data_IF_655787193434
#
_entry.id   IF_655787193434
#
_cell.length_a   1.000
_cell.length_b   1.000
_cell.length_c   1.000
_cell.angle_alpha   90.00
_cell.angle_beta   90.00
_cell.angle_gamma   90.00
#
_symmetry.space_group_name_H-M   'P 1'
#
loop_
_entity.id
_entity.type
_entity.pdbx_description
1 polymer ?
#
# COMPACT_ATOMS: atom_id res chain seq x y z
N UNK A 1 -3.12 -16.99 -4.97
CA UNK A 1 -3.90 -16.92 -6.16
C UNK A 1 -5.30 -16.24 -5.98
N UNK A 2 -5.48 -15.71 -6.50
CA UNK A 2 -7.11 -14.52 -6.85
C UNK A 2 -7.83 -15.17 -5.97
N UNK A 3 -8.81 -14.22 -5.38
CA UNK A 3 -9.87 -14.68 -4.64
C UNK A 3 -9.42 -15.21 -3.11
N UNK A 4 -8.28 -14.98 -2.88
CA UNK A 4 -7.88 -16.08 -1.64
C UNK A 4 -8.04 -15.18 -0.24
N UNK A 5 -8.56 -13.85 -0.10
CA UNK A 5 -8.96 -13.29 0.82
C UNK A 5 -8.01 -12.02 1.56
N UNK A 6 -6.49 -11.99 0.19
CA UNK A 6 -5.53 -11.24 0.98
C UNK A 6 -5.94 -9.57 0.99
N UNK A 7 -6.74 -9.01 0.20
CA UNK A 7 -7.63 -7.81 0.06
C UNK A 7 -7.72 -7.54 1.39
N UNK A 8 -8.82 -8.62 1.53
CA UNK A 8 -9.26 -8.93 2.69
C UNK A 8 -8.72 -8.55 4.07
N UNK A 9 -7.90 -9.38 4.39
CA UNK A 9 -6.73 -9.17 5.29
C UNK A 9 -5.88 -7.70 5.19
N UNK A 10 -5.95 -7.43 4.20
CA UNK A 10 -5.14 -6.55 4.03
C UNK A 10 -5.75 -4.93 4.86
N UNK A 11 -6.86 -4.75 4.57
CA UNK A 11 -7.88 -3.62 4.94
C UNK A 11 -8.61 -4.39 6.24
N UNK A 12 -8.31 -5.25 6.84
CA UNK A 12 -8.22 -4.95 8.18
C UNK A 12 -7.59 -4.51 9.01
N UNK A 13 -6.04 -4.28 8.75
CA UNK A 13 -5.14 -3.39 9.20
C UNK A 13 -5.46 -2.07 9.11
N UNK A 14 -5.94 -1.48 8.41
CA UNK A 14 -6.79 -0.05 8.55
C UNK A 14 -8.48 -0.08 8.65
N UNK A 15 -8.66 -1.07 9.31
CA UNK A 15 -10.38 -0.87 9.55
C UNK A 15 -11.22 -0.47 8.23
N UNK A 16 -10.88 -0.84 6.66
CA UNK A 16 -11.99 -0.13 6.11
C UNK A 16 -12.69 -1.44 5.61
N UNK A 17 -12.57 -3.08 6.07
CA UNK A 17 -13.93 -3.40 6.36
C UNK A 17 -15.00 -3.05 7.12
N UNK A 18 -14.43 -2.02 8.21
CA UNK A 18 -15.55 -1.14 9.26
C UNK A 18 -16.93 -1.04 7.94
N UNK A 19 -16.76 -0.48 6.77
CA UNK A 19 -17.50 -0.15 5.56
C UNK A 19 -18.32 -0.73 4.75
N UNK A 20 -18.06 -1.89 4.85
CA UNK A 20 -18.87 -3.12 4.33
C UNK A 20 -19.72 -3.95 5.39
N UNK A 21 -20.88 -3.96 5.24
CA UNK A 21 -22.12 -4.02 5.89
C UNK A 21 -21.93 -5.46 5.97
N UNK A 22 -22.50 -5.87 7.63
CA UNK A 22 -22.20 -7.06 8.08
C UNK A 22 -20.90 -8.30 7.96
N UNK A 23 -19.98 -7.37 8.01
CA UNK A 23 -18.68 -7.99 7.99
C UNK A 23 -18.13 -7.94 9.97
N UNK A 24 -18.23 -9.01 9.68
CA UNK A 24 -17.60 -9.46 11.52
C UNK A 24 -16.18 -9.75 11.58
N UNK A 25 -15.23 -9.07 11.91
CA UNK A 25 -14.18 -9.40 12.71
C UNK A 25 -13.89 -9.89 13.61
N UNK A 26 -13.15 -11.04 14.27
CA UNK A 26 -12.56 -11.44 15.19
C UNK A 26 -11.17 -11.90 15.77
N UNK A 27 -10.59 -11.83 16.43
CA UNK A 27 -9.42 -11.99 17.46
C UNK A 27 -8.56 -10.61 17.64
N UNK A 28 -7.66 -10.40 17.66
CA UNK A 28 -6.82 -8.72 18.01
C UNK A 28 -5.88 -8.73 16.41
N UNK A 29 -5.58 -7.26 16.86
CA UNK A 29 -4.97 -6.76 15.93
C UNK A 29 -4.32 -5.52 16.60
N UNK A 30 -2.96 -5.67 16.60
CA UNK A 30 -2.13 -4.83 17.55
C UNK A 30 -1.35 -3.76 16.50
N UNK A 31 -1.13 -2.41 17.00
CA UNK A 31 -0.89 -1.73 16.43
C UNK A 31 -0.03 -0.42 17.59
N UNK A 32 1.21 -1.07 17.77
CA UNK A 32 2.20 0.17 18.75
C UNK A 32 1.40 -0.35 20.36
N UNK A 33 1.10 -1.47 20.43
CA UNK A 33 0.51 -2.27 22.08
C UNK A 33 -0.80 -1.73 21.93
N UNK A 34 -1.45 -1.26 21.14
CA UNK A 34 -3.10 -0.86 21.23
C UNK A 34 -3.80 -2.39 20.07
N UNK A 35 -4.67 -2.47 20.76
CA UNK A 35 -5.55 -3.51 19.98
C UNK A 35 -6.56 -2.45 18.91
N UNK A 36 -6.48 -1.90 17.05
CA UNK A 36 -7.44 -1.72 16.94
C UNK A 36 -8.63 -1.25 16.98
N UNK A 37 -9.04 -2.33 16.97
CA UNK A 37 -10.53 -2.92 17.26
C UNK A 37 -10.75 -2.56 18.77
N UNK A 38 -10.36 -1.60 19.28
CA UNK A 38 -10.73 -1.64 21.13
C UNK A 38 -11.27 -0.26 20.17
N UNK A 39 -12.83 -0.22 21.40
CA UNK A 39 -13.42 0.62 21.02
C UNK A 39 -13.03 2.49 21.37
N UNK A 40 -11.81 2.12 22.06
CA UNK A 40 -11.42 3.85 22.75
C UNK A 40 -10.77 4.06 21.34
N UNK A 41 -10.41 3.12 20.16
CA UNK A 41 -9.60 3.74 19.05
C UNK A 41 -10.74 4.79 18.00
N UNK A 42 -9.50 6.19 17.86
CA UNK A 42 -10.33 6.86 17.04
C UNK A 42 -9.77 6.43 15.29
N UNK A 43 -10.85 5.78 14.82
CA UNK A 43 -10.40 5.49 13.21
C UNK A 43 -9.80 6.40 12.80
N UNK A 44 -10.03 7.95 12.37
CA UNK A 44 -9.03 8.46 11.71
C UNK A 44 -7.52 8.95 11.96
N UNK A 45 -7.36 8.97 13.26
CA UNK A 45 -5.92 8.99 13.98
C UNK A 45 -5.30 7.81 13.68
N UNK A 46 -6.21 6.28 13.15
CA UNK A 46 -5.46 4.90 13.22
C UNK A 46 -5.05 5.33 11.53
N UNK A 47 -6.20 5.65 10.69
CA UNK A 47 -5.67 6.04 9.25
C UNK A 47 -4.84 7.10 8.74
N UNK A 48 -4.71 8.14 9.79
CA UNK A 48 -3.53 8.57 9.38
C UNK A 48 -2.46 8.27 9.79
N UNK A 49 -2.01 6.96 10.09
CA UNK A 49 -1.08 6.16 10.86
C UNK A 49 -0.42 5.07 9.54
N UNK A 50 -1.78 4.74 9.00
CA UNK A 50 -1.34 3.58 8.30
C UNK A 50 -2.20 3.92 6.53
N UNK A 51 -1.48 4.34 6.26
CA UNK A 51 -1.76 4.79 4.69
C UNK A 51 -1.91 3.58 3.67
N UNK A 52 -2.79 3.85 2.82
CA UNK A 52 -4.13 2.52 1.72
C UNK A 52 -3.66 2.93 0.55
N UNK A 53 -2.86 2.45 -0.18
CA UNK A 53 -2.98 2.28 -2.11
C UNK A 53 -3.94 1.50 -2.54
N UNK A 54 -4.50 1.67 -3.16
CA UNK A 54 -5.41 0.91 -3.75
C UNK A 54 -5.10 0.03 -5.03
N UNK A 55 -5.48 -1.09 -5.36
CA UNK A 55 -5.00 -1.86 -6.90
C UNK A 55 -5.36 -0.95 -7.90
N UNK A 56 -7.07 -0.26 -8.10
CA UNK A 56 -6.91 0.88 -8.87
C UNK A 56 -6.32 2.33 -8.64
N UNK A 57 -5.60 2.64 -9.11
CA UNK A 57 -5.19 4.00 -9.42
C UNK A 57 -6.62 4.89 -9.16
N UNK A 58 -6.61 6.17 -7.75
CA UNK A 58 -8.03 6.68 -7.30
C UNK A 58 -7.51 8.13 -7.04
N UNK A 59 -6.81 9.13 -8.23
CA UNK A 59 -6.57 10.31 -7.56
C UNK A 59 -7.73 11.03 -7.82
N UNK A 60 -7.85 12.23 -6.67
CA UNK A 60 -9.17 12.93 -6.53
C UNK A 60 -9.18 13.45 -7.83
N UNK A 61 -10.53 14.20 -8.19
CA UNK A 61 -11.01 15.05 -10.12
C UNK A 61 -10.45 16.50 -9.21
N UNK A 62 -9.01 16.58 -8.81
CA UNK A 62 -8.02 18.22 -8.21
C UNK A 62 -6.58 18.06 -9.22
N UNK A 63 -6.12 19.13 -9.07
CA UNK A 63 -4.53 19.48 -9.47
C UNK A 63 -4.16 17.95 -8.77
N UNK A 64 -2.74 17.90 -9.52
CA UNK A 64 -1.57 17.06 -8.84
C UNK A 64 -1.32 17.83 -7.52
N UNK A 65 -0.99 18.80 -7.44
CA UNK A 65 -0.56 19.71 -6.02
C UNK A 65 -1.74 19.47 -4.85
N UNK A 66 -3.06 19.52 -5.30
CA UNK A 66 -4.43 19.51 -4.08
C UNK A 66 -4.71 18.08 -3.67
N UNK A 67 -3.98 17.00 -4.72
CA UNK A 67 -4.37 15.64 -4.23
C UNK A 67 -3.53 15.39 -2.90
N UNK A 68 -2.21 15.64 -3.06
CA UNK A 68 -1.13 15.77 -2.29
C UNK A 68 -1.17 16.40 -0.90
N UNK A 69 -1.74 18.09 -1.37
CA UNK A 69 -2.04 19.02 -0.48
C UNK A 69 -3.56 18.29 0.51
N UNK A 70 -3.98 17.27 0.19
CA UNK A 70 -5.25 17.42 1.00
C UNK A 70 -5.37 16.93 2.17
N UNK A 71 -4.20 15.90 2.74
CA UNK A 71 -4.23 15.15 3.69
C UNK A 71 -3.83 16.42 4.86
N UNK A 72 -2.76 16.52 4.84
CA UNK A 72 -1.49 17.60 5.17
C UNK A 72 -2.93 18.68 5.52
N UNK A 73 -3.45 19.22 4.79
CA UNK A 73 -4.54 20.55 5.34
C UNK A 73 -5.69 19.98 5.87
N UNK A 74 -6.36 18.40 5.87
CA UNK A 74 -7.60 17.75 6.70
C UNK A 74 -6.61 18.14 8.13
N UNK A 75 -5.44 17.54 8.34
CA UNK A 75 -5.25 17.71 9.84
C UNK A 75 -4.11 19.48 9.87
N UNK A 76 -4.85 20.35 9.23
CA UNK A 76 -4.81 21.48 9.94
C UNK A 76 -3.46 22.03 9.41
N UNK A 77 -2.98 21.71 8.48
CA UNK A 77 -1.38 22.58 7.92
C UNK A 77 -2.47 23.27 6.99
N UNK A 78 -1.81 24.23 7.22
CA UNK A 78 -2.41 26.28 6.78
C UNK A 78 -1.43 26.86 6.03
N UNK A 79 -0.21 26.75 6.27
CA UNK A 79 1.16 27.62 6.00
C UNK A 79 1.65 26.68 4.83
N UNK A 80 1.05 27.69 3.42
CA UNK A 80 1.68 27.58 2.36
C UNK A 80 2.83 26.72 2.02
N UNK A 81 3.92 27.89 2.79
CA UNK A 81 5.36 27.36 2.60
C UNK A 81 5.44 25.36 2.80
N UNK A 82 5.15 25.66 4.28
CA UNK A 82 5.35 23.81 4.58
C UNK A 82 4.49 22.75 3.66
N UNK A 83 3.13 23.60 3.03
CA UNK A 83 2.39 22.74 2.45
C UNK A 83 3.34 22.65 1.22
N UNK A 84 4.31 23.39 0.15
CA UNK A 84 4.91 23.47 -1.00
C UNK A 84 5.85 22.30 -0.98
N UNK A 85 6.44 22.12 0.91
CA UNK A 85 7.59 21.65 0.72
C UNK A 85 7.01 20.00 1.02
N UNK A 86 5.92 19.73 1.95
CA UNK A 86 5.21 18.19 1.82
C UNK A 86 5.20 17.97 0.30
N UNK A 87 4.71 18.81 -0.60
CA UNK A 87 4.04 18.20 -1.95
C UNK A 87 5.79 18.05 -2.69
N UNK A 88 6.60 18.48 -2.93
CA UNK A 88 8.11 18.54 -3.39
C UNK A 88 8.20 17.07 -2.92
N UNK A 89 8.76 17.19 -1.41
CA UNK A 89 9.28 15.72 -0.83
C UNK A 89 8.01 14.32 -0.85
N UNK A 90 7.04 14.42 -0.96
CA UNK A 90 5.64 13.44 -1.26
C UNK A 90 6.21 13.09 -2.61
N UNK A 91 6.06 13.73 -3.54
CA UNK A 91 6.46 13.68 -4.98
C UNK A 91 7.67 13.31 -5.48
N UNK A 92 8.94 13.66 -4.74
CA UNK A 92 10.10 12.91 -4.95
C UNK A 92 10.18 11.74 -3.96
N UNK A 93 9.79 11.39 -2.96
CA UNK A 93 9.41 10.28 -2.36
C UNK A 93 8.89 9.06 -3.33
N UNK A 94 7.86 9.45 -4.12
CA UNK A 94 7.13 8.49 -4.89
C UNK A 94 7.34 8.43 -6.07
N UNK A 95 9.05 9.07 -6.61
CA UNK A 95 9.46 9.43 -7.80
C UNK A 95 8.77 9.58 -8.89
N UNK A 96 8.01 10.95 -8.78
CA UNK A 96 7.26 11.37 -9.72
C UNK A 96 7.45 12.63 -9.92
N UNK A 97 8.44 13.11 -8.98
CA UNK A 97 8.56 15.10 -9.03
C UNK A 97 9.34 15.23 -10.38
N UNK A 98 10.22 15.10 -10.94
CA UNK A 98 10.40 15.19 -12.37
C UNK A 98 9.68 15.08 -13.55
N UNK A 99 8.82 14.56 -13.20
CA UNK A 99 7.72 13.93 -14.15
C UNK A 99 6.48 15.22 -14.20
N UNK A 100 6.25 15.87 -12.97
CA UNK A 100 4.92 16.74 -12.95
C UNK A 100 5.51 18.02 -12.15
N UNK A 101 6.53 18.11 -11.87
CA UNK A 101 6.46 19.60 -11.27
C UNK A 101 6.39 20.54 -11.97
N UNK A 102 6.48 20.97 -12.93
CA UNK A 102 6.28 21.72 -14.02
C UNK A 102 4.33 22.01 -14.23
N UNK A 103 3.66 20.65 -13.80
CA UNK A 103 2.58 21.09 -14.37
C UNK A 103 1.82 20.50 -12.90
N UNK A 104 2.20 21.33 -12.03
CA UNK A 104 1.20 20.92 -10.37
C UNK A 104 0.16 21.27 -10.24
N UNK A 105 -0.47 22.25 -10.98
CA UNK A 105 -1.65 22.52 -11.17
C UNK A 105 -2.78 22.16 -11.70
N UNK A 106 -2.28 21.37 -13.21
CA UNK A 106 -2.95 20.30 -14.41
C UNK A 106 -3.73 19.71 -13.59
N UNK A 107 -4.87 18.79 -13.44
CA UNK A 107 -5.62 17.85 -13.12
C UNK A 107 -4.93 16.54 -13.29
N UNK A 108 -4.86 15.48 -12.11
CA UNK A 108 -4.69 14.31 -11.82
C UNK A 108 -4.64 13.15 -12.85
N UNK A 109 -6.13 13.89 -13.64
CA UNK A 109 -6.76 12.69 -13.89
C UNK A 109 -6.18 12.59 -15.27
N UNK A 110 -5.13 13.68 -15.91
CA UNK A 110 -4.00 13.41 -17.32
C UNK A 110 -3.12 12.91 -17.01
N UNK A 111 -2.96 12.31 -16.08
CA UNK A 111 -1.20 11.41 -15.57
C UNK A 111 -1.76 10.08 -16.45
N UNK A 112 -0.79 9.78 -16.81
CA UNK A 112 -0.90 7.81 -17.15
C UNK A 112 -0.86 7.00 -16.14
N UNK A 113 -1.48 5.86 -16.60
CA UNK A 113 -1.96 4.90 -15.41
C UNK A 113 -0.63 4.73 -13.98
N UNK A 114 0.33 4.43 -14.45
CA UNK A 114 1.66 4.50 -13.17
C UNK A 114 1.81 5.75 -12.45
N UNK A 115 1.44 6.86 -13.49
CA UNK A 115 2.16 8.25 -13.08
C UNK A 115 0.61 8.78 -11.81
N UNK A 116 -0.65 8.18 -12.10
CA UNK A 116 -1.70 8.73 -11.32
C UNK A 116 -0.92 7.00 -9.70
N UNK A 117 -0.98 5.94 -10.33
CA UNK A 117 -0.39 5.05 -8.99
C UNK A 117 0.28 5.31 -8.05
N UNK A 118 1.86 6.49 -8.51
CA UNK A 118 2.45 6.44 -7.91
C UNK A 118 2.11 8.25 -7.32
N UNK A 119 1.59 8.80 -7.91
CA UNK A 119 0.57 10.20 -7.15
C UNK A 119 -0.23 9.88 -6.08
N UNK A 120 -0.95 8.53 -5.85
CA UNK A 120 -1.70 8.06 -4.61
C UNK A 120 -1.05 7.49 -3.85
N UNK A 121 0.78 6.85 -4.34
CA UNK A 121 1.34 6.70 -3.45
C UNK A 121 1.78 7.76 -2.30
N UNK A 122 2.55 9.06 -3.61
CA UNK A 122 3.00 10.43 -2.42
C UNK A 122 1.92 10.70 -1.40
N UNK A 123 0.60 10.86 -2.42
CA UNK A 123 -0.67 11.45 -1.25
C UNK A 123 -1.07 10.74 0.30
N UNK A 124 -0.41 9.52 0.08
CA UNK A 124 -0.84 8.69 1.38
C UNK A 124 0.79 8.93 2.30
N UNK A 125 1.96 8.95 1.33
CA UNK A 125 3.36 9.55 2.29
C UNK A 125 3.28 10.84 2.45
N UNK A 126 1.94 11.78 2.13
CA UNK A 126 2.19 13.70 2.40
C UNK A 126 2.31 13.50 3.72
N UNK A 127 1.23 12.27 4.85
CA UNK A 127 0.76 12.49 5.43
C UNK A 127 1.52 11.86 6.89
N UNK A 128 2.78 11.40 6.72
CA UNK A 128 3.81 10.60 7.31
C UNK A 128 3.03 9.35 7.88
N UNK A 129 2.96 8.23 7.33
CA UNK A 129 1.74 7.44 8.07
C UNK A 129 3.70 6.68 8.60
N UNK A 130 3.17 5.59 9.67
CA UNK A 130 4.06 4.63 9.87
C UNK A 130 3.74 3.35 9.07
N UNK A 131 2.63 2.99 8.58
CA UNK A 131 3.13 1.76 7.60
C UNK A 131 2.05 1.98 6.62
N UNK A 132 2.64 1.42 5.36
CA UNK A 132 2.16 1.61 4.16
C UNK A 132 1.74 0.52 3.35
N UNK A 133 0.09 0.46 3.72
CA UNK A 133 -0.66 -0.83 2.49
C UNK A 133 -0.80 -0.28 1.39
N UNK A 134 -0.69 -1.23 0.50
CA UNK A 134 -0.46 -1.43 -0.91
C UNK A 134 -1.18 -3.06 -1.57
N UNK A 135 -1.85 -2.43 -2.19
CA UNK A 135 -3.33 -3.64 -2.69
C UNK A 135 -3.08 -4.09 -3.85
N UNK A 136 -2.60 -5.12 -4.49
CA UNK A 136 -2.01 -5.13 -5.62
C UNK A 136 -1.58 -3.95 -6.68
N UNK A 137 -1.03 -2.60 -5.93
CA UNK A 137 -0.68 -1.42 -6.79
C UNK A 137 -0.25 -1.49 -7.84
N UNK A 138 0.26 -2.50 -8.47
CA UNK A 138 1.11 -3.22 -10.12
C UNK A 138 0.27 -3.99 -10.92
N UNK A 139 -0.56 -4.24 -10.77
CA UNK A 139 -1.54 -5.46 -11.52
C UNK A 139 -1.90 -4.65 -12.81
N UNK A 140 -2.49 -3.94 -12.89
CA UNK A 140 -2.61 -2.94 -13.82
C UNK A 140 -1.74 -2.31 -14.58
N UNK A 141 -0.36 -2.14 -14.21
CA UNK A 141 0.77 -1.30 -15.21
C UNK A 141 1.29 -2.04 -16.18
N UNK A 142 1.90 -1.37 -16.82
CA UNK A 142 3.19 -2.04 -17.83
C UNK A 142 4.44 -2.42 -16.66
N UNK A 143 5.45 -3.04 -17.50
CA UNK A 143 6.50 -3.65 -16.69
C UNK A 143 7.47 -2.26 -16.41
N UNK A 144 7.74 -1.11 -17.17
CA UNK A 144 8.19 -0.08 -16.73
C UNK A 144 7.96 0.79 -14.97
N UNK A 145 6.35 0.49 -15.91
CA UNK A 145 5.80 1.33 -14.28
C UNK A 145 5.72 0.77 -12.74
N UNK A 146 5.91 -0.69 -13.42
CA UNK A 146 5.53 -1.61 -12.30
C UNK A 146 6.94 -1.49 -11.62
N UNK A 147 8.52 -1.56 -12.65
CA UNK A 147 9.89 -2.06 -11.92
C UNK A 147 9.80 -0.79 -10.88
N UNK A 148 9.10 0.83 -11.20
CA UNK A 148 9.37 2.05 -10.84
C UNK A 148 8.74 2.09 -9.02
N UNK A 149 7.55 1.07 -9.31
CA UNK A 149 6.75 0.92 -7.91
C UNK A 149 7.76 -0.05 -7.34
N UNK A 150 8.48 -1.47 -7.56
CA UNK A 150 9.14 -1.69 -6.90
C UNK A 150 10.59 -1.39 -6.50
N UNK A 151 11.14 -0.67 -7.14
CA UNK A 151 12.30 0.14 -7.08
C UNK A 151 11.65 1.34 -5.51
N UNK A 152 10.53 2.00 -5.85
CA UNK A 152 10.02 2.35 -4.74
C UNK A 152 9.81 1.72 -3.39
N UNK A 153 9.13 0.70 -3.53
CA UNK A 153 8.37 -0.58 -2.33
C UNK A 153 10.27 -0.65 -1.88
N UNK A 154 11.09 -0.86 -2.24
CA UNK A 154 12.44 -1.35 -1.71
C UNK A 154 13.21 0.02 -0.93
N UNK A 155 12.74 0.87 -1.32
CA UNK A 155 13.29 2.73 -0.98
C UNK A 155 12.34 3.15 0.60
N UNK A 156 11.17 2.77 0.00
CA UNK A 156 10.73 2.90 1.32
C UNK A 156 10.57 2.14 2.77
N UNK A 157 10.69 1.26 1.87
CA UNK A 157 10.86 0.07 3.91
C UNK A 157 11.88 0.55 4.30
N UNK A 158 13.07 1.19 4.19
CA UNK A 158 13.91 1.82 5.43
C UNK A 158 13.23 3.27 6.01
N UNK A 159 12.11 3.26 5.58
CA UNK A 159 11.32 4.75 6.49
C UNK A 159 10.10 4.48 7.29
N UNK A 160 9.15 3.27 6.79
CA UNK A 160 8.31 3.12 6.80
C UNK A 160 7.97 1.28 6.75
N UNK A 161 7.11 0.91 8.05
CA UNK A 161 6.67 -0.43 6.90
C UNK A 161 5.68 -0.73 5.93
N UNK A 162 6.28 -1.22 5.10
CA UNK A 162 5.32 -1.37 4.31
C UNK A 162 4.85 -2.88 3.98
N UNK A 163 3.53 -3.09 3.58
CA UNK A 163 2.74 -4.64 3.83
C UNK A 163 2.27 -4.08 2.31
N UNK A 164 2.44 -5.12 1.10
CA UNK A 164 2.21 -5.57 0.06
C UNK A 164 1.26 -6.74 -0.67
N UNK A 165 0.13 -6.43 -0.89
CA UNK A 165 -0.32 -8.07 -1.28
C UNK A 165 -0.27 -7.59 -3.01
N UNK A 166 0.06 -9.31 -3.25
CA UNK A 166 0.38 -9.57 -4.95
C UNK A 166 0.10 -11.08 -5.61
N UNK A 167 -0.57 -11.13 -6.55
CA UNK A 167 -0.16 -12.66 -7.14
C UNK A 167 0.81 -13.02 -7.64
N UNK A 168 1.55 -11.66 -7.94
CA UNK A 168 2.75 -12.06 -8.91
C UNK A 168 4.42 -12.77 -7.59
N UNK A 169 4.38 -13.66 -7.79
CA UNK A 169 5.63 -14.41 -6.65
C UNK A 169 6.98 -14.28 -6.98
N UNK A 170 7.29 -14.08 -8.18
CA UNK A 170 8.70 -13.07 -8.78
C UNK A 170 8.75 -11.88 -7.84
N UNK A 171 7.68 -11.13 -8.44
CA UNK A 171 7.50 -9.44 -7.31
C UNK A 171 7.76 -10.06 -6.00
N UNK A 172 7.08 -10.77 -5.29
CA UNK A 172 7.56 -10.75 -3.63
C UNK A 172 8.79 -11.03 -3.28
N UNK A 173 9.07 -12.54 -4.51
CA UNK A 173 10.52 -12.91 -4.10
C UNK A 173 11.74 -12.42 -3.63
N UNK A 174 11.46 -11.20 -5.21
CA UNK A 174 12.58 -9.87 -5.35
C UNK A 174 12.44 -8.72 -4.23
N UNK A 175 11.13 -8.35 -4.05
CA UNK A 175 10.81 -7.10 -2.98
C UNK A 175 10.59 -6.87 -1.49
N UNK A 176 10.33 -8.19 -0.85
CA UNK A 176 10.05 -8.57 0.39
C UNK A 176 10.80 -9.41 1.31
N UNK A 177 10.79 -8.51 2.25
CA UNK A 177 12.00 -9.61 3.42
C UNK A 177 11.03 -10.73 4.26
N UNK A 178 9.55 -10.66 4.09
CA UNK A 178 8.61 -11.30 5.01
C UNK A 178 7.56 -12.01 3.35
N UNK A 179 7.52 -12.96 3.81
CA UNK A 179 6.29 -13.40 2.87
C UNK A 179 5.17 -14.38 3.48
N UNK A 180 3.83 -13.75 3.27
CA UNK A 180 2.63 -14.59 3.82
C UNK A 180 1.77 -15.11 2.68
N UNK A 181 1.84 -16.30 2.84
CA UNK A 181 0.90 -17.43 1.60
C UNK A 181 0.19 -17.44 2.06
N UNK A 182 -1.07 -16.90 1.55
CA UNK A 182 -2.69 -17.43 1.68
C UNK A 182 -3.34 -18.06 0.29
N UNK A 183 -4.24 -18.72 1.10
CA UNK A 183 -4.82 -20.05 0.11
C UNK A 183 -6.54 -20.23 0.56
N UNK A 184 -7.33 -20.21 0.10
CA UNK A 184 -8.88 -20.22 0.48
C UNK A 184 -9.25 -19.83 1.55
N UNK A 185 -8.68 -18.19 1.83
CA UNK A 185 -9.24 -17.45 3.35
C UNK A 185 -8.22 -17.98 4.67
N UNK A 186 -7.30 -18.90 4.11
CA UNK A 186 -6.34 -19.59 4.90
C UNK A 186 -4.60 -18.56 5.22
N UNK A 187 -3.72 -17.85 6.22
CA UNK A 187 -2.65 -18.32 6.35
C UNK A 187 -1.83 -19.40 6.34
N UNK A 188 -1.46 -20.37 5.13
CA UNK A 188 -0.77 -20.88 4.90
C UNK A 188 0.37 -21.34 5.84
N UNK A 189 1.30 -20.60 5.09
CA UNK A 189 2.66 -19.73 5.97
C UNK A 189 3.10 -18.77 5.91
N UNK A 190 4.32 -18.40 6.84
CA UNK A 190 4.27 -17.23 6.96
C UNK A 190 5.70 -17.15 7.49
N UNK A 191 6.85 -16.09 6.74
CA UNK A 191 8.73 -16.46 7.67
C UNK A 191 9.22 -15.51 6.36
N UNK A 192 10.43 -15.39 6.16
CA UNK A 192 11.34 -15.14 5.63
C UNK A 192 11.23 -15.54 4.25
N UNK A 193 11.00 -14.64 3.50
CA UNK A 193 10.91 -14.67 1.83
C UNK A 193 12.14 -15.56 1.35
N UNK A 194 12.83 -15.39 1.57
CA UNK A 194 14.04 -16.82 0.74
C UNK A 194 13.65 -18.42 1.56
N UNK A 195 13.58 -18.08 2.60
CA UNK A 195 13.21 -19.91 2.80
C UNK A 195 12.07 -20.05 2.83
N UNK A 196 10.69 -19.38 2.51
CA UNK A 196 9.39 -19.72 2.11
C UNK A 196 9.50 -20.21 0.13
N UNK A 197 10.71 -19.40 -0.08
CA UNK A 197 10.22 -19.33 -1.64
C UNK A 197 11.97 -20.68 -1.61
N UNK A 198 12.60 -21.02 -1.26
CA UNK A 198 13.15 -21.64 -1.65
C UNK A 198 13.50 -23.65 -0.66
N UNK A 199 12.60 -23.47 0.10
CA UNK A 199 12.73 -24.64 1.18
C UNK A 199 11.10 -24.07 2.10
N UNK A 200 9.95 -24.47 1.42
CA UNK A 200 8.62 -24.13 2.18
C UNK A 200 8.23 -25.24 2.90
N UNK A 201 7.62 -24.71 4.34
CA UNK A 201 7.45 -25.86 5.35
C UNK A 201 6.34 -26.22 4.91
N UNK A 202 5.11 -25.50 4.21
CA UNK A 202 3.96 -26.58 3.90
C UNK A 202 3.70 -26.75 2.61
N UNK A 203 3.49 -28.13 2.33
CA UNK A 203 3.55 -28.85 0.93
C UNK A 203 2.34 -27.89 -0.05
N UNK A 204 1.37 -27.51 0.36
CA UNK A 204 0.55 -26.72 0.14
C UNK A 204 1.17 -24.93 -0.61
N UNK A 205 2.51 -24.45 -0.43
CA UNK A 205 3.06 -23.42 -0.47
C UNK A 205 4.03 -24.07 -1.52
N UNK A 206 5.06 -24.56 -1.29
CA UNK A 206 6.00 -25.66 -2.22
C UNK A 206 4.90 -26.19 -3.40
N UNK A 207 3.85 -26.85 -3.76
CA UNK A 207 2.87 -26.95 -4.78
C UNK A 207 2.53 -26.05 -5.95
N UNK A 208 2.18 -24.56 -4.89
CA UNK A 208 2.30 -23.11 -5.26
C UNK A 208 3.15 -23.09 -6.20
N UNK A 209 4.23 -22.64 -5.38
CA UNK A 209 5.29 -22.11 -6.03
C UNK A 209 5.94 -22.87 -7.23
N UNK A 210 5.73 -24.33 -7.32
CA UNK A 210 6.39 -25.38 -8.35
C UNK A 210 5.27 -25.43 -9.42
N UNK A 211 4.14 -25.06 -9.54
CA UNK A 211 3.01 -24.89 -10.43
C UNK A 211 2.26 -26.08 -10.31
N UNK A 212 2.50 -27.02 -9.30
CA UNK A 212 1.76 -28.05 -9.47
C UNK A 212 0.51 -28.31 -8.81
N UNK A 213 -0.28 -27.08 -8.56
CA UNK A 213 -1.21 -26.76 -8.07
C UNK A 213 -2.69 -27.41 -9.86
N UNK A 214 -2.89 -28.57 -9.24
CA UNK A 214 -3.88 -29.14 -9.89
C UNK A 214 -5.33 -29.38 -8.81
#
# INVERSE_FOLDING_TARGET
PSGCGKSTFLRTLDRMNDLIPNVKITGEVDFNGENIYAPSVDVTWLRSRIGMVFQKANPFPMSIYDNIAYGPRTHGVRNRAKLDEIVERSLRYAAIWDEVKDRLKKSALGLSGGQQQRLCIARALAVEPEVLLMDESTSALDPISTSKIEDLACELKDRYTVVMVTHNMQQAARISDNTAFFLLGELVEFGKTEQLFSTPADKRTEDYITGRFG
#
